data_IF_543789823575
#
_entry.id   IF_543789823575
#
_cell.length_a   1.000
_cell.length_b   1.000
_cell.length_c   1.000
_cell.angle_alpha   90.00
_cell.angle_beta   90.00
_cell.angle_gamma   90.00
#
_symmetry.space_group_name_H-M   'P 1'
#
loop_
_entity.id
_entity.type
_entity.pdbx_description
1 polymer ?
#
# COMPACT_ATOMS: atom_id res chain seq x y z
N UNK A 1 29.71 9.76 -26.49
CA UNK A 1 29.01 10.22 -25.19
C UNK A 1 28.93 8.94 -24.18
N UNK A 2 29.17 8.89 -22.82
CA UNK A 2 29.60 7.85 -21.62
C UNK A 2 28.14 7.67 -21.18
N UNK A 3 27.89 6.27 -21.29
CA UNK A 3 26.40 6.24 -20.24
C UNK A 3 26.57 5.83 -18.96
N UNK A 4 25.97 6.33 -17.94
CA UNK A 4 25.90 5.62 -16.64
C UNK A 4 24.46 5.21 -16.52
N UNK A 5 24.65 3.46 -15.82
CA UNK A 5 23.46 2.95 -16.15
C UNK A 5 22.98 2.99 -14.77
N UNK A 6 21.40 3.24 -15.06
CA UNK A 6 20.70 2.72 -13.62
C UNK A 6 19.84 1.62 -13.50
N UNK A 7 19.05 1.13 -12.42
CA UNK A 7 17.53 0.52 -12.98
C UNK A 7 16.74 1.33 -12.61
N UNK A 8 15.68 1.00 -13.45
CA UNK A 8 14.30 1.82 -13.13
C UNK A 8 13.07 0.78 -13.51
N UNK A 9 12.45 0.00 -12.42
CA UNK A 9 11.20 -0.62 -12.45
C UNK A 9 9.95 0.39 -12.20
N UNK A 10 8.73 0.20 -13.09
CA UNK A 10 7.70 0.83 -13.16
C UNK A 10 7.09 0.16 -12.33
N UNK A 11 5.67 0.39 -11.58
CA UNK A 11 4.40 -0.39 -11.14
C UNK A 11 3.43 0.69 -11.12
N UNK A 12 2.24 -0.07 -10.94
CA UNK A 12 1.14 0.56 -10.80
C UNK A 12 0.96 0.79 -9.23
N UNK A 13 0.68 1.78 -8.71
CA UNK A 13 0.31 2.16 -7.12
C UNK A 13 -1.01 1.04 -6.80
N UNK A 14 -2.27 1.39 -7.44
CA UNK A 14 -3.02 -0.08 -7.35
C UNK A 14 -2.70 -0.69 -8.93
N UNK A 15 -3.71 -1.49 -8.32
CA UNK A 15 -4.13 -2.37 -10.03
C UNK A 15 -5.34 -1.92 -10.53
N UNK A 16 -5.81 -0.27 -10.24
CA UNK A 16 -6.73 0.15 -10.59
C UNK A 16 -6.85 1.86 -10.47
N UNK A 17 -7.33 2.49 -11.89
CA UNK A 17 -7.56 4.20 -11.83
C UNK A 17 -9.19 4.12 -11.89
N UNK A 18 -9.18 5.22 -10.96
CA UNK A 18 -10.39 5.13 -10.73
C UNK A 18 -10.72 6.50 -11.36
N UNK A 19 -11.94 6.73 -12.22
CA UNK A 19 -12.26 7.81 -13.03
C UNK A 19 -13.31 8.57 -12.33
N UNK A 20 -13.78 8.61 -11.25
CA UNK A 20 -14.36 9.47 -9.93
C UNK A 20 -13.11 9.88 -8.90
N UNK A 21 -11.54 9.71 -9.15
CA UNK A 21 -10.80 10.14 -8.22
C UNK A 21 -10.97 10.26 -6.82
N UNK A 22 -11.66 8.85 -6.49
CA UNK A 22 -12.30 8.75 -5.12
C UNK A 22 -10.37 7.91 -4.45
N UNK A 23 -9.95 7.46 -5.53
CA UNK A 23 -8.51 6.42 -5.03
C UNK A 23 -7.67 7.31 -5.83
N UNK A 24 -7.12 7.73 -5.53
CA UNK A 24 -5.44 8.42 -6.14
C UNK A 24 -4.85 7.36 -7.00
N UNK A 25 -4.41 7.46 -8.20
CA UNK A 25 -3.47 6.97 -8.50
C UNK A 25 -2.16 7.41 -8.82
N UNK A 26 -1.30 6.63 -8.80
CA UNK A 26 0.27 6.46 -8.93
C UNK A 26 0.60 5.59 -10.18
N UNK A 27 1.70 6.10 -10.76
CA UNK A 27 2.76 5.38 -10.93
C UNK A 27 4.35 4.97 -10.12
N UNK A 28 4.30 4.01 -10.04
CA UNK A 28 5.49 4.14 -8.75
C UNK A 28 6.66 3.52 -9.13
N UNK A 29 7.66 4.08 -8.99
CA UNK A 29 8.77 3.50 -9.75
C UNK A 29 10.28 3.02 -8.85
N UNK A 30 10.58 2.11 -8.88
CA UNK A 30 11.75 1.76 -8.13
C UNK A 30 13.04 2.11 -8.96
N UNK A 31 13.83 2.32 -7.93
CA UNK A 31 15.51 3.56 -8.51
C UNK A 31 15.76 2.88 -7.56
N UNK A 32 17.66 2.44 -9.08
CA UNK A 32 18.96 1.43 -7.76
C UNK A 32 19.94 1.64 -8.59
N UNK A 33 20.93 2.22 -8.59
CA UNK A 33 22.30 2.20 -8.43
C UNK A 33 22.54 0.88 -8.43
N UNK A 34 22.74 0.02 -9.54
CA UNK A 34 23.58 -1.52 -9.75
C UNK A 34 24.67 -1.50 -10.54
N UNK A 35 25.28 -0.31 -10.77
CA UNK A 35 26.28 -0.58 -11.43
C UNK A 35 27.57 -1.06 -10.68
N UNK A 36 28.07 -1.86 -11.12
CA UNK A 36 29.86 -2.24 -10.36
C UNK A 36 30.98 -1.57 -10.51
N UNK A 37 30.82 -0.77 -11.58
CA UNK A 37 31.90 0.13 -11.52
C UNK A 37 31.67 1.67 -11.30
N UNK A 38 30.37 1.60 -10.64
CA UNK A 38 29.82 2.58 -9.95
C UNK A 38 30.77 3.01 -8.89
N UNK A 39 31.71 3.73 -8.66
CA UNK A 39 32.46 3.85 -6.91
C UNK A 39 32.44 4.94 -6.54
N UNK A 40 31.07 5.86 -6.90
CA UNK A 40 31.61 7.17 -5.92
C UNK A 40 29.97 7.38 -4.62
N UNK A 41 31.28 7.53 -3.49
CA UNK A 41 30.14 7.63 -2.00
C UNK A 41 28.37 7.87 -2.08
N UNK A 42 28.84 8.92 -2.91
CA UNK A 42 27.73 10.22 -2.63
C UNK A 42 26.44 9.83 -3.11
N UNK A 43 25.20 10.44 -3.18
CA UNK A 43 23.98 10.26 -3.94
C UNK A 43 24.13 10.47 -5.26
N UNK A 44 23.16 10.20 -6.29
CA UNK A 44 23.15 10.24 -7.50
C UNK A 44 21.46 11.61 -6.75
N UNK A 45 21.71 12.54 -7.40
CA UNK A 45 20.42 13.81 -7.84
C UNK A 45 19.13 13.27 -9.14
N UNK A 46 18.39 13.04 -9.40
CA UNK A 46 17.85 12.84 -10.48
C UNK A 46 16.71 14.21 -10.74
N UNK A 47 16.65 14.93 -11.81
CA UNK A 47 15.54 16.03 -12.10
C UNK A 47 14.55 14.86 -12.94
N UNK A 48 13.32 15.16 -12.47
CA UNK A 48 12.16 14.21 -12.67
C UNK A 48 11.71 14.99 -14.23
N UNK A 49 11.32 16.57 -14.32
CA UNK A 49 11.08 17.12 -15.23
C UNK A 49 11.24 16.90 -16.58
N UNK A 50 10.52 16.24 -17.48
CA UNK A 50 10.55 15.86 -19.19
C UNK A 50 11.71 14.88 -19.11
N UNK A 51 11.36 13.51 -18.05
CA UNK A 51 12.01 12.46 -18.28
C UNK A 51 10.83 10.63 -18.03
N UNK A 52 11.74 10.15 -17.81
CA UNK A 52 10.61 9.18 -18.09
C UNK A 52 9.72 9.09 -16.46
N UNK A 53 10.21 9.85 -15.48
CA UNK A 53 9.34 9.80 -14.09
C UNK A 53 8.61 10.92 -14.34
N UNK A 54 8.49 11.83 -15.69
CA UNK A 54 6.94 12.35 -15.86
C UNK A 54 6.03 11.80 -16.28
N UNK A 55 4.77 10.73 -16.28
CA UNK A 55 5.01 9.74 -16.93
C UNK A 55 3.77 10.75 -18.49
N UNK A 56 3.40 11.52 -17.76
CA UNK A 56 2.57 11.87 -19.18
C UNK A 56 3.65 12.62 -20.50
N UNK A 57 4.35 13.22 -20.46
CA UNK A 57 5.32 13.39 -20.48
C UNK A 57 6.04 12.80 -21.45
N UNK A 58 6.59 11.31 -20.37
CA UNK A 58 7.36 10.64 -21.22
C UNK A 58 6.22 9.70 -22.13
N UNK A 59 5.22 9.41 -21.85
CA UNK A 59 4.55 8.98 -23.17
C UNK A 59 4.15 9.43 -24.34
N UNK A 60 3.96 10.64 -24.39
CA UNK A 60 4.28 11.66 -25.27
C UNK A 60 5.18 11.93 -26.37
N UNK A 61 6.42 11.73 -25.62
CA UNK A 61 7.97 12.08 -26.24
C UNK A 61 8.55 10.75 -26.40
N UNK A 62 7.72 9.34 -26.27
CA UNK A 62 7.85 8.28 -26.60
C UNK A 62 8.92 7.07 -25.57
N UNK A 63 9.01 8.11 -24.29
CA UNK A 63 10.09 7.13 -23.08
C UNK A 63 9.32 6.07 -22.53
N UNK A 64 7.94 5.93 -22.43
CA UNK A 64 7.19 5.46 -21.94
C UNK A 64 5.99 4.76 -23.31
N UNK A 65 5.99 3.63 -22.92
CA UNK A 65 4.52 3.44 -24.17
C UNK A 65 3.37 2.84 -23.45
N UNK A 66 2.05 3.02 -23.88
CA UNK A 66 1.21 2.55 -23.11
C UNK A 66 0.38 1.61 -24.10
N UNK A 67 0.03 0.63 -23.54
CA UNK A 67 -0.32 -0.67 -23.77
C UNK A 67 -2.15 -0.81 -23.62
N UNK A 68 -3.21 -1.24 -24.29
CA UNK A 68 -4.51 -1.33 -23.66
C UNK A 68 -5.00 -3.09 -24.09
N UNK A 69 -4.96 -4.01 -23.23
CA UNK A 69 -5.64 -5.20 -23.09
C UNK A 69 -6.90 -5.27 -24.40
N UNK A 70 -6.35 -6.48 -25.59
CA UNK A 70 -7.44 -6.63 -26.28
C UNK A 70 -8.69 -7.48 -25.96
N UNK A 71 -10.05 -7.37 -26.08
CA UNK A 71 -11.00 -7.69 -26.20
C UNK A 71 -10.70 -8.88 -26.52
N UNK A 72 -10.95 -10.52 -25.88
CA UNK A 72 -11.06 -11.37 -26.29
C UNK A 72 -9.36 -12.46 -26.09
N UNK A 73 -8.36 -11.51 -25.29
CA UNK A 73 -7.26 -12.53 -25.14
C UNK A 73 -6.24 -11.99 -23.77
N UNK A 74 -6.66 -12.53 -22.66
CA UNK A 74 -5.95 -11.97 -21.64
C UNK A 74 -4.68 -11.51 -21.93
N UNK A 75 -3.62 -11.96 -23.09
CA UNK A 75 -2.44 -11.58 -23.24
C UNK A 75 -1.89 -10.99 -24.50
N UNK A 76 -2.94 -10.67 -24.75
CA UNK A 76 -2.44 -10.10 -26.43
C UNK A 76 -3.04 -8.57 -25.45
N UNK A 77 -1.71 -7.84 -25.94
CA UNK A 77 -1.70 -5.72 -25.74
C UNK A 77 -1.11 -5.29 -26.99
N UNK A 78 -2.28 -4.79 -27.28
CA UNK A 78 -2.24 -3.25 -28.21
C UNK A 78 -1.52 -2.23 -28.02
N UNK A 79 -0.44 -1.62 -28.53
CA UNK A 79 -0.29 -0.21 -28.36
C UNK A 79 -1.59 1.02 -28.45
N UNK A 80 -1.30 1.62 -27.48
CA UNK A 80 -2.41 2.82 -27.52
C UNK A 80 -2.11 4.19 -28.44
N UNK A 81 -2.50 4.68 -28.96
CA UNK A 81 -1.87 5.97 -29.91
C UNK A 81 -1.96 7.24 -29.01
N UNK A 82 -1.27 7.93 -28.69
CA UNK A 82 -1.27 9.02 -27.33
C UNK A 82 -1.55 10.69 -27.80
N UNK A 83 -1.91 10.33 -29.54
CA UNK A 83 -1.93 11.60 -29.81
C UNK A 83 -2.86 12.63 -29.40
N UNK A 84 -3.97 11.51 -28.83
CA UNK A 84 -5.22 12.01 -27.67
C UNK A 84 -4.99 12.97 -27.02
N UNK A 85 -3.74 13.06 -26.09
CA UNK A 85 -3.42 13.07 -24.91
C UNK A 85 -3.04 15.28 -24.85
N UNK A 86 -2.97 15.48 -26.35
CA UNK A 86 -2.60 16.97 -26.73
C UNK A 86 -1.13 17.05 -26.40
N UNK A 87 -0.93 18.86 -26.03
CA UNK A 87 -0.26 19.08 -25.26
C UNK A 87 0.73 19.10 -23.99
N UNK A 88 1.08 18.10 -24.33
CA UNK A 88 1.56 17.64 -22.64
C UNK A 88 2.83 18.81 -22.40
N UNK A 89 2.81 19.19 -21.30
CA UNK A 89 3.77 20.18 -20.80
C UNK A 89 4.62 19.21 -19.91
N UNK A 90 6.05 19.48 -19.56
CA UNK A 90 6.91 19.60 -18.90
C UNK A 90 6.07 19.74 -17.32
N UNK A 91 6.13 18.65 -16.26
CA UNK A 91 5.64 18.82 -15.06
C UNK A 91 7.12 19.56 -14.33
N UNK A 92 6.82 20.01 -13.29
CA UNK A 92 7.27 20.99 -11.98
C UNK A 92 8.64 20.05 -12.11
N UNK A 93 10.07 20.92 -11.72
CA UNK A 93 11.16 20.09 -11.25
C UNK A 93 11.03 19.36 -9.70
N UNK A 94 11.40 17.87 -9.92
CA UNK A 94 11.37 17.41 -8.19
C UNK A 94 12.96 16.86 -8.58
N UNK A 95 13.32 16.41 -7.51
CA UNK A 95 14.49 15.95 -7.36
C UNK A 95 14.44 14.42 -6.63
N UNK A 96 15.10 13.58 -7.32
CA UNK A 96 15.17 11.82 -6.70
C UNK A 96 16.64 12.03 -6.07
N UNK A 97 16.65 11.04 -4.93
CA UNK A 97 18.22 10.87 -4.33
C UNK A 97 17.86 9.72 -4.23
N UNK A 98 19.29 9.13 -5.02
CA UNK A 98 19.98 7.99 -5.10
C UNK A 98 20.72 7.21 -4.59
N UNK A 99 21.21 6.36 -3.19
CA UNK A 99 22.00 6.10 -2.64
C UNK A 99 23.01 5.48 -3.08
N UNK A 100 24.41 5.57 -2.67
CA UNK A 100 25.26 5.01 -3.35
C UNK A 100 25.25 3.15 -3.36
N UNK A 101 26.01 2.79 -4.13
CA UNK A 101 25.84 1.34 -3.94
C UNK A 101 27.20 0.55 -2.89
N UNK A 102 28.31 1.68 -2.41
CA UNK A 102 29.54 1.32 -1.91
C UNK A 102 29.19 0.61 -0.31
N UNK A 103 27.84 0.98 0.33
CA UNK A 103 27.83 0.41 1.49
C UNK A 103 26.39 -0.34 1.47
N UNK A 104 25.81 -1.15 0.19
CA UNK A 104 25.11 -1.68 0.27
C UNK A 104 25.30 -3.24 1.07
N UNK A 105 24.24 -3.21 2.05
CA UNK A 105 24.48 -4.61 2.76
C UNK A 105 23.13 -5.33 2.69
N UNK A 106 22.22 -4.59 1.99
CA UNK A 106 20.74 -5.37 1.49
C UNK A 106 21.03 -6.06 -0.38
N UNK A 107 20.24 -7.08 -0.47
CA UNK A 107 19.59 -7.46 -1.66
C UNK A 107 19.35 -5.95 -2.46
N UNK A 108 19.85 -5.76 -3.63
CA UNK A 108 19.53 -4.51 -4.28
C UNK A 108 18.02 -4.18 -4.48
N UNK A 109 17.01 -5.00 -4.57
CA UNK A 109 15.85 -5.24 -4.85
C UNK A 109 14.78 -4.58 -3.60
N UNK A 110 15.52 -4.86 -2.48
CA UNK A 110 15.09 -4.43 -1.09
C UNK A 110 16.02 -2.92 -0.82
N UNK A 111 15.92 -2.18 -1.55
CA UNK A 111 17.06 -1.05 -1.29
C UNK A 111 16.54 -0.14 -2.54
N UNK A 112 15.54 -0.37 -3.02
CA UNK A 112 15.58 0.50 -4.37
C UNK A 112 14.55 2.15 -3.70
N UNK A 113 15.16 3.13 -4.14
CA UNK A 113 14.60 4.36 -4.20
C UNK A 113 13.02 4.39 -4.42
N UNK A 114 12.20 5.11 -3.80
CA UNK A 114 10.99 4.59 -4.44
C UNK A 114 10.34 6.50 -4.69
N UNK A 115 9.68 6.43 -6.01
CA UNK A 115 9.29 7.74 -6.58
C UNK A 115 8.02 7.24 -6.86
N UNK A 116 7.04 8.01 -6.87
CA UNK A 116 5.49 8.30 -7.32
C UNK A 116 5.29 9.37 -8.35
N UNK A 117 4.71 9.06 -9.23
CA UNK A 117 4.13 9.84 -10.16
C UNK A 117 2.89 10.20 -10.04
N UNK A 118 2.23 11.10 -9.15
CA UNK A 118 0.57 10.97 -9.35
C UNK A 118 -0.10 11.42 -10.68
N UNK A 119 -1.20 10.47 -11.18
CA UNK A 119 -1.94 10.98 -12.63
C UNK A 119 -2.72 11.64 -11.94
N UNK A 120 -2.97 12.63 -12.86
CA UNK A 120 -4.27 13.87 -12.13
C UNK A 120 -5.82 13.00 -13.61
N UNK A 121 -6.95 13.15 -12.98
CA UNK A 121 -8.00 13.25 -13.95
C UNK A 121 -8.18 14.22 -15.46
N UNK A 122 -7.28 15.54 -14.92
CA UNK A 122 -7.72 16.93 -15.66
C UNK A 122 -6.63 16.33 -16.75
N UNK A 123 -5.71 15.68 -16.57
CA UNK A 123 -4.57 15.46 -17.23
C UNK A 123 -4.66 14.77 -18.43
N UNK A 124 -3.90 14.83 -19.56
CA UNK A 124 -3.68 14.05 -21.32
C UNK A 124 -3.73 12.66 -21.16
N UNK A 125 -3.48 12.03 -19.63
CA UNK A 125 -3.33 10.49 -19.74
C UNK A 125 -4.99 10.43 -19.32
N UNK A 126 -5.56 11.02 -18.78
CA UNK A 126 -7.23 10.30 -18.17
C UNK A 126 -8.29 10.28 -19.34
N UNK A 127 -8.11 11.52 -20.13
CA UNK A 127 -8.36 11.65 -21.59
C UNK A 127 -8.70 10.66 -22.39
N UNK A 128 -7.67 9.75 -22.62
CA UNK A 128 -7.74 8.71 -23.33
C UNK A 128 -7.95 7.41 -22.90
N UNK A 129 -8.21 7.24 -21.33
CA UNK A 129 -8.21 6.07 -20.83
C UNK A 129 -9.87 5.60 -20.93
N UNK A 130 -10.53 4.48 -20.95
CA UNK A 130 -12.02 4.38 -21.40
C UNK A 130 -11.97 3.16 -20.31
N UNK A 131 -13.08 3.32 -18.95
CA UNK A 131 -13.84 2.85 -18.38
C UNK A 131 -13.89 1.27 -19.13
N UNK A 132 -13.56 0.65 -17.60
CA UNK A 132 -13.71 -1.16 -18.06
C UNK A 132 -12.42 -1.77 -18.57
N UNK A 133 -11.53 -0.76 -19.17
CA UNK A 133 -10.65 -1.46 -20.37
C UNK A 133 -9.29 -1.46 -19.09
N UNK A 134 -8.17 -2.70 -19.26
CA UNK A 134 -6.72 -2.71 -18.98
C UNK A 134 -5.56 -2.26 -19.48
N UNK A 135 -5.06 -1.29 -18.67
CA UNK A 135 -4.19 -0.74 -19.50
C UNK A 135 -2.59 -1.37 -19.07
N UNK A 136 -1.52 -1.39 -19.25
CA UNK A 136 -0.30 -1.50 -19.26
C UNK A 136 0.56 -0.22 -19.97
N UNK A 137 1.92 0.43 -18.91
CA UNK A 137 2.51 1.21 -19.31
C UNK A 137 4.15 0.52 -19.11
N UNK A 138 4.77 1.31 -20.07
CA UNK A 138 6.07 -0.09 -19.95
C UNK A 138 7.28 1.30 -20.52
N UNK A 139 8.46 1.21 -19.88
CA UNK A 139 9.69 1.89 -20.23
C UNK A 139 10.01 1.26 -22.23
N UNK A 140 10.05 2.22 -22.85
CA UNK A 140 10.37 2.03 -24.14
C UNK A 140 11.68 1.80 -24.66
N UNK A 141 12.61 2.04 -23.73
CA UNK A 141 13.87 1.63 -24.16
C UNK A 141 15.18 2.03 -23.00
N UNK A 142 16.07 2.41 -23.25
CA UNK A 142 17.33 2.42 -22.35
C UNK A 142 17.14 4.02 -22.08
N UNK A 143 17.02 4.81 -23.14
CA UNK A 143 17.21 6.24 -22.70
C UNK A 143 15.87 6.93 -22.15
N UNK A 144 16.42 7.73 -20.52
CA UNK A 144 15.47 8.01 -19.83
C UNK A 144 14.62 9.48 -19.78
N UNK A 145 15.47 10.00 -20.95
CA UNK A 145 15.11 11.09 -20.62
C UNK A 145 16.09 12.41 -20.40
N UNK A 146 16.75 12.07 -19.17
CA UNK A 146 17.15 12.31 -17.80
C UNK A 146 18.23 13.71 -18.58
N UNK A 147 17.98 14.84 -18.92
CA UNK A 147 18.89 16.12 -19.07
C UNK A 147 19.52 16.48 -18.12
N UNK A 148 19.20 15.98 -16.39
CA UNK A 148 19.69 16.34 -15.58
C UNK A 148 20.35 15.65 -14.62
N UNK A 149 21.14 15.10 -14.09
CA UNK A 149 21.81 14.33 -13.29
C UNK A 149 22.87 14.86 -12.52
N UNK A 150 23.21 14.49 -11.19
CA UNK A 150 24.65 14.68 -10.44
C UNK A 150 25.08 14.19 -9.54
N UNK A 151 26.34 14.45 -8.76
CA UNK A 151 26.33 13.69 -7.75
C UNK A 151 26.12 14.46 -6.74
N UNK A 152 25.71 14.15 -5.61
CA UNK A 152 26.20 14.91 -4.23
C UNK A 152 25.62 14.74 -3.03
N UNK A 153 26.25 14.94 -1.67
CA UNK A 153 26.47 14.56 -0.71
C UNK A 153 25.44 15.78 -0.32
N UNK A 154 24.23 16.35 -0.54
CA UNK A 154 23.60 17.11 -0.53
C UNK A 154 22.13 17.00 -1.20
N UNK A 155 20.80 17.12 -0.50
CA UNK A 155 19.40 17.19 -1.44
C UNK A 155 19.30 18.00 -2.46
N UNK A 156 20.05 18.94 -2.63
CA UNK A 156 20.27 19.67 -3.76
C UNK A 156 21.56 19.78 -5.34
N UNK A 157 21.33 20.46 -6.30
CA UNK A 157 21.80 20.06 -7.39
C UNK A 157 23.12 20.64 -6.86
N UNK A 158 24.04 20.41 -7.24
CA UNK A 158 25.12 21.55 -7.62
C UNK A 158 25.04 22.64 -8.54
N UNK A 159 25.54 23.80 -8.03
CA UNK A 159 25.70 24.70 -9.03
C UNK A 159 26.43 24.24 -10.05
N UNK A 160 27.11 24.22 -10.32
CA UNK A 160 28.27 23.56 -11.70
C UNK A 160 27.67 22.16 -11.40
N UNK A 161 26.83 21.75 -12.52
CA UNK A 161 26.36 20.42 -13.35
C UNK A 161 26.87 20.10 -14.36
N UNK A 162 28.31 19.67 -14.26
CA UNK A 162 28.89 19.10 -15.62
C UNK A 162 28.97 17.46 -15.95
N UNK A 163 27.57 16.88 -15.38
CA UNK A 163 27.74 15.22 -15.79
C UNK A 163 27.73 15.09 -17.44
N UNK A 164 28.70 14.68 -17.89
CA UNK A 164 28.48 14.83 -19.54
C UNK A 164 27.82 13.48 -19.40
N UNK A 165 27.74 12.23 -18.91
CA UNK A 165 27.49 10.81 -19.40
C UNK A 165 26.22 11.20 -19.21
N UNK A 166 25.21 10.25 -20.22
CA UNK A 166 23.63 10.11 -20.18
C UNK A 166 23.12 8.94 -19.33
N UNK A 167 22.27 9.47 -18.81
CA UNK A 167 21.74 8.48 -17.33
C UNK A 167 21.17 7.37 -18.36
N UNK A 168 20.92 6.64 -18.49
CA UNK A 168 20.40 5.91 -19.15
C UNK A 168 20.22 3.81 -18.28
N UNK A 169 19.05 3.61 -18.76
CA UNK A 169 18.26 2.06 -18.10
C UNK A 169 19.14 0.84 -18.01
N UNK A 170 19.50 0.09 -17.38
CA UNK A 170 20.59 -0.74 -17.42
C UNK A 170 19.45 -2.13 -18.01
N UNK A 171 18.52 -2.38 -17.67
CA UNK A 171 16.90 -3.44 -18.46
C UNK A 171 15.70 -2.99 -17.11
N UNK A 172 14.92 -3.16 -17.83
CA UNK A 172 13.68 -3.04 -17.48
C UNK A 172 12.77 -3.52 -17.54
N UNK A 173 12.35 -4.70 -16.23
CA UNK A 173 11.25 -5.81 -16.44
C UNK A 173 9.84 -5.22 -16.10
N UNK A 174 9.87 -3.84 -15.58
CA UNK A 174 8.80 -3.52 -14.82
C UNK A 174 7.85 -3.00 -15.73
N UNK A 175 6.19 -3.19 -15.61
CA UNK A 175 5.13 -2.59 -16.06
C UNK A 175 3.87 -1.96 -15.10
N UNK A 176 3.28 -0.90 -15.32
CA UNK A 176 2.23 -0.31 -14.23
C UNK A 176 1.15 -0.86 -15.18
N UNK A 177 0.25 -1.73 -14.40
CA UNK A 177 -0.99 -2.74 -14.82
C UNK A 177 -1.87 -2.32 -14.64
N UNK A 178 -2.94 -1.24 -15.14
CA UNK A 178 -4.02 -1.03 -13.96
C UNK A 178 -5.72 -1.38 -14.82
N UNK A 179 -6.57 -1.19 -14.33
CA UNK A 179 -8.03 -1.58 -14.70
C UNK A 179 -8.69 -0.35 -14.43
N UNK A 180 -9.44 0.34 -15.63
CA UNK A 180 -10.04 1.43 -15.41
C UNK A 180 -11.12 1.52 -15.07
N UNK A 181 -11.81 1.88 -14.12
CA UNK A 181 -13.27 1.76 -13.11
C UNK A 181 -13.95 3.21 -13.11
N UNK A 182 -15.14 3.03 -13.31
CA UNK A 182 -15.96 4.46 -13.47
C UNK A 182 -15.85 4.71 -11.65
N UNK A 183 -16.57 4.21 -10.89
CA UNK A 183 -16.46 3.85 -9.89
C UNK A 183 -15.94 2.70 -8.37
N UNK A 184 -15.42 3.16 -7.42
CA UNK A 184 -14.90 1.89 -6.90
C UNK A 184 -15.81 2.37 -5.11
N UNK A 185 -15.97 1.50 -4.97
CA UNK A 185 -16.93 1.62 -3.36
C UNK A 185 -16.09 1.75 -2.60
N UNK A 186 -16.29 2.99 -1.60
CA UNK A 186 -15.49 3.38 -0.37
C UNK A 186 -16.56 2.55 0.81
N UNK A 187 -15.73 2.60 2.00
CA UNK A 187 -16.25 1.82 3.12
C UNK A 187 -16.92 3.27 3.69
N UNK A 188 -17.84 2.91 4.54
CA UNK A 188 -17.98 4.24 5.61
C UNK A 188 -17.22 4.06 6.48
N UNK A 189 -17.55 5.23 7.59
CA UNK A 189 -16.52 5.60 8.19
C UNK A 189 -17.08 4.98 9.69
N UNK A 190 -15.92 4.12 10.17
CA UNK A 190 -16.42 3.70 11.70
C UNK A 190 -15.48 4.81 12.35
N UNK A 191 -16.22 4.43 13.83
CA UNK A 191 -15.90 4.68 15.09
C UNK A 191 -15.02 3.76 15.93
N UNK A 192 -13.64 3.96 16.03
CA UNK A 192 -13.19 2.68 17.09
C UNK A 192 -12.31 3.37 18.02
N UNK A 193 -13.14 2.77 19.55
CA UNK A 193 -12.86 3.43 20.83
C UNK A 193 -12.05 2.31 21.81
N UNK A 194 -11.04 2.44 22.51
CA UNK A 194 -10.52 1.74 23.14
C UNK A 194 -10.22 1.80 24.57
N UNK A 195 -10.66 1.19 25.30
CA UNK A 195 -10.77 1.50 26.85
C UNK A 195 -10.17 0.10 27.78
N UNK A 196 -9.33 0.41 29.11
CA UNK A 196 -8.82 -0.45 29.40
C UNK A 196 -10.07 -0.74 30.82
N UNK A 197 -10.43 -2.00 30.96
CA UNK A 197 -11.90 -2.52 31.87
C UNK A 197 -11.42 -2.87 32.88
N UNK A 198 -10.98 -4.05 33.05
CA UNK A 198 -10.26 -4.28 34.49
C UNK A 198 -8.98 -5.32 34.05
N UNK A 199 -7.34 -5.15 34.95
CA UNK A 199 -6.96 -5.64 34.70
C UNK A 199 -6.28 -5.87 33.81
N UNK A 200 -6.06 -6.53 33.05
CA UNK A 200 -5.16 -6.54 31.59
C UNK A 200 -6.17 -6.83 30.47
N UNK A 201 -7.89 -6.98 30.61
CA UNK A 201 -8.90 -6.65 29.32
C UNK A 201 -9.17 -5.16 29.35
N UNK A 202 -8.79 -5.40 27.53
CA UNK A 202 -9.09 -4.02 27.05
C UNK A 202 -10.34 -4.23 25.70
N UNK A 203 -11.07 -3.45 26.46
CA UNK A 203 -12.10 -3.20 25.31
C UNK A 203 -11.92 -2.92 23.96
N UNK A 204 -12.34 -3.02 22.95
CA UNK A 204 -12.36 -2.03 22.04
C UNK A 204 -14.03 -2.25 21.28
N UNK A 205 -14.55 -1.02 21.10
CA UNK A 205 -16.21 -0.95 20.80
C UNK A 205 -15.22 -0.41 18.83
N UNK A 206 -16.52 -1.12 17.91
CA UNK A 206 -16.64 -0.27 16.67
C UNK A 206 -17.27 -0.34 16.50
N UNK A 207 -17.66 1.20 15.72
CA UNK A 207 -19.28 1.73 15.64
C UNK A 207 -19.29 2.11 13.61
N UNK A 208 -20.44 1.65 13.03
CA UNK A 208 -20.78 2.35 12.00
C UNK A 208 -21.37 3.25 12.21
N UNK A 209 -21.01 4.65 11.67
CA UNK A 209 -21.20 5.89 11.87
C UNK A 209 -21.94 6.05 10.65
N UNK A 210 -22.33 5.33 9.81
CA UNK A 210 -23.03 5.70 8.72
C UNK A 210 -24.52 5.57 8.83
N UNK A 211 -25.80 5.41 7.90
CA UNK A 211 -26.76 5.21 7.64
C UNK A 211 -27.02 3.69 7.47
N UNK A 212 -26.58 2.80 6.70
CA UNK A 212 -26.59 1.60 5.98
C UNK A 212 -25.93 0.72 6.80
N UNK A 213 -26.31 -0.60 6.92
CA UNK A 213 -25.50 -1.51 7.46
C UNK A 213 -24.20 -1.77 6.55
N UNK A 214 -23.14 -2.65 7.24
CA UNK A 214 -22.42 -3.22 6.23
C UNK A 214 -22.11 -4.39 7.11
N UNK A 215 -21.37 -5.20 5.91
CA UNK A 215 -21.03 -6.65 6.59
C UNK A 215 -19.19 -6.84 6.09
N UNK A 216 -18.65 -7.35 7.69
CA UNK A 216 -17.21 -6.88 7.59
C UNK A 216 -16.42 -8.68 7.81
N UNK A 217 -14.83 -8.80 6.81
CA UNK A 217 -14.36 -9.79 7.00
C UNK A 217 -13.50 -10.25 8.35
N UNK A 218 -13.51 -10.29 9.59
CA UNK A 218 -12.68 -9.94 10.25
C UNK A 218 -11.23 -10.84 10.57
N UNK A 219 -11.25 -11.95 9.51
CA UNK A 219 -9.93 -12.92 9.76
C UNK A 219 -10.19 -13.60 8.35
N UNK A 220 -8.98 -13.99 7.91
CA UNK A 220 -8.82 -15.36 6.44
C UNK A 220 -8.05 -14.15 5.55
N UNK A 221 -8.65 -15.03 4.30
CA UNK A 221 -8.06 -14.12 3.49
C UNK A 221 -8.49 -13.34 3.13
N UNK A 222 -7.65 -11.52 2.80
CA UNK A 222 -8.45 -10.10 2.37
C UNK A 222 -8.47 -10.23 1.29
N UNK A 223 -9.19 -9.56 0.19
CA UNK A 223 -9.11 -9.48 -1.01
C UNK A 223 -9.88 -7.53 -0.97
N UNK A 224 -9.04 -6.69 -1.42
CA UNK A 224 -9.08 -5.46 -1.17
C UNK A 224 -8.12 -5.13 -2.27
N UNK A 225 -8.28 -3.21 -2.82
CA UNK A 225 -7.67 -2.42 -3.38
C UNK A 225 -6.24 -2.78 -2.54
N UNK A 226 -5.00 -3.37 -2.79
CA UNK A 226 -4.01 -3.32 -2.45
C UNK A 226 -2.83 -2.46 -2.79
N UNK A 227 -2.00 -1.51 -1.72
CA UNK A 227 -1.06 -0.32 -2.31
C UNK A 227 0.15 -1.32 -2.48
N UNK A 228 0.67 -1.23 -3.89
CA UNK A 228 1.84 -1.93 -4.52
C UNK A 228 2.54 -0.55 -4.29
N UNK A 229 4.21 -1.42 -3.88
CA UNK A 229 5.40 -1.00 -4.43
C UNK A 229 6.10 -1.22 -5.76
N UNK A 230 7.42 -1.13 -6.21
CA UNK A 230 7.73 -0.98 -6.96
C UNK A 230 8.28 -2.64 -7.41
N UNK A 231 7.91 -3.57 -6.62
CA UNK A 231 8.20 -5.34 -6.60
C UNK A 231 7.22 -6.04 -6.12
N UNK A 232 6.40 -5.26 -4.97
CA UNK A 232 6.00 -6.32 -4.51
C UNK A 232 4.65 -5.35 -3.43
N UNK A 233 3.40 -5.96 -3.03
CA UNK A 233 2.51 -5.41 -1.97
C UNK A 233 3.71 -4.75 -0.99
N UNK A 234 3.13 -3.14 -0.65
CA UNK A 234 3.74 -2.48 0.99
C UNK A 234 2.91 -3.74 1.97
N UNK A 235 4.63 -3.72 2.93
CA UNK A 235 3.93 -4.19 4.18
C UNK A 235 2.65 -3.76 4.80
N UNK A 236 2.53 -5.23 5.62
CA UNK A 236 1.36 -5.03 6.38
C UNK A 236 0.16 -5.33 5.61
N UNK A 237 0.19 -5.17 4.49
CA UNK A 237 -1.37 -5.45 3.70
C UNK A 237 -1.67 -6.93 3.40
N UNK A 238 -0.99 -7.68 2.99
CA UNK A 238 -1.03 -9.14 3.25
C UNK A 238 -1.02 -9.55 4.33
N UNK A 239 -2.47 -9.59 5.12
CA UNK A 239 -2.76 -10.50 6.29
C UNK A 239 -3.65 -11.03 6.71
N UNK A 240 -3.63 -12.45 6.70
CA UNK A 240 -4.80 -13.15 6.93
C UNK A 240 -5.35 -13.53 8.15
N UNK A 241 -4.12 -12.29 9.17
CA UNK A 241 -4.61 -12.83 10.80
C UNK A 241 -5.99 -12.12 10.93
N UNK A 242 -6.32 -12.68 12.24
CA UNK A 242 -7.52 -12.08 13.11
C UNK A 242 -7.38 -10.68 13.04
N UNK A 243 -8.53 -9.71 13.15
CA UNK A 243 -8.43 -8.29 13.57
C UNK A 243 -8.87 -8.25 14.76
N UNK A 244 -8.64 -6.99 15.33
CA UNK A 244 -9.38 -6.75 17.08
C UNK A 244 -11.01 -7.05 16.80
N UNK A 245 -11.79 -6.90 15.62
CA UNK A 245 -13.20 -6.64 15.41
C UNK A 245 -13.87 -8.29 15.97
N UNK A 246 -13.12 -8.67 15.66
CA UNK A 246 -13.31 -10.78 15.81
C UNK A 246 -13.90 -11.11 17.12
N UNK A 247 -14.48 -11.02 16.72
CA UNK A 247 -15.60 -12.01 18.09
C UNK A 247 -15.55 -13.59 18.43
N UNK A 248 -15.10 -14.17 17.46
CA UNK A 248 -15.24 -15.47 17.80
C UNK A 248 -13.79 -15.99 18.47
N UNK A 249 -13.96 -16.62 19.68
CA UNK A 249 -13.19 -16.92 21.36
C UNK A 249 -11.86 -16.85 21.33
N UNK A 250 -11.79 -15.31 21.11
CA UNK A 250 -10.18 -15.39 21.01
C UNK A 250 -9.96 -14.67 22.15
N UNK A 251 -9.54 -15.31 23.44
CA UNK A 251 -8.60 -15.02 25.03
C UNK A 251 -8.48 -13.71 25.07
N UNK A 252 -7.26 -13.22 23.42
CA UNK A 252 -5.96 -12.44 23.59
C UNK A 252 -6.36 -11.87 22.44
N UNK A 253 -5.89 -10.55 22.89
CA UNK A 253 -5.85 -9.32 21.54
C UNK A 253 -4.94 -10.13 20.67
N UNK A 254 -5.15 -10.16 18.82
CA UNK A 254 -4.33 -10.36 18.06
C UNK A 254 -3.36 -9.40 18.14
N UNK A 255 -1.92 -10.16 18.14
CA UNK A 255 -1.03 -9.71 17.91
C UNK A 255 -0.22 -8.32 17.43
N UNK A 256 -0.92 -8.61 15.68
CA UNK A 256 -0.97 -8.05 14.73
C UNK A 256 -1.76 -6.27 14.66
N UNK A 257 -2.79 -6.37 15.57
CA UNK A 257 -3.58 -5.45 15.82
C UNK A 257 -3.58 -3.89 17.34
N UNK A 258 -2.33 -4.37 18.07
CA UNK A 258 -1.91 -3.83 18.95
C UNK A 258 -0.40 -3.41 18.90
N UNK A 259 -0.12 -2.37 19.42
CA UNK A 259 1.32 -1.94 19.21
C UNK A 259 1.87 -1.40 20.98
N UNK A 260 3.08 -1.78 21.57
CA UNK A 260 3.21 -1.05 22.91
C UNK A 260 4.36 0.07 22.65
N UNK A 261 3.69 1.28 22.92
CA UNK A 261 5.23 2.17 22.91
C UNK A 261 5.59 2.48 24.65
N UNK A 262 6.89 3.15 24.63
CA UNK A 262 6.98 3.55 26.12
C UNK A 262 6.32 4.66 26.64
N UNK A 263 5.91 4.99 26.95
CA UNK A 263 5.61 6.36 27.91
C UNK A 263 6.49 7.60 27.67
N UNK A 264 7.02 7.58 27.90
CA UNK A 264 8.28 8.42 28.23
C UNK A 264 8.90 9.07 26.71
N UNK A 265 9.61 8.11 25.71
CA UNK A 265 10.32 8.13 24.42
C UNK A 265 9.33 8.19 23.74
N UNK A 266 7.71 7.59 23.47
CA UNK A 266 7.12 7.27 22.42
C UNK A 266 7.87 6.20 21.57
N UNK A 267 9.18 5.53 21.95
CA UNK A 267 9.49 4.32 20.97
C UNK A 267 8.79 3.19 21.16
N UNK A 268 8.64 2.50 20.32
CA UNK A 268 7.89 1.34 19.84
C UNK A 268 8.76 0.16 20.31
N UNK A 269 7.99 -0.40 21.84
CA UNK A 269 8.88 -1.51 22.51
C UNK A 269 8.29 -2.41 22.31
N UNK A 270 7.30 -3.17 21.81
CA UNK A 270 6.77 -4.40 20.99
C UNK A 270 5.52 -3.54 20.05
N UNK A 271 6.21 -4.31 18.68
CA UNK A 271 5.73 -3.90 17.55
C UNK A 271 4.52 -4.79 16.72
N UNK A 272 4.04 -4.29 15.79
CA UNK A 272 3.09 -5.94 15.40
C UNK A 272 3.92 -7.27 14.87
N UNK A 273 3.37 -8.07 15.35
CA UNK A 273 3.91 -9.44 15.16
C UNK A 273 4.28 -9.48 13.60
N UNK A 274 5.68 -9.82 12.84
CA UNK A 274 6.04 -10.30 11.95
C UNK A 274 4.96 -10.87 10.71
N UNK A 275 4.53 -9.99 9.88
CA UNK A 275 3.49 -10.30 9.00
C UNK A 275 3.92 -11.25 7.80
N UNK A 276 5.41 -11.55 7.61
CA UNK A 276 6.16 -12.19 6.78
C UNK A 276 5.70 -13.85 6.69
N UNK A 277 4.92 -13.92 7.52
CA UNK A 277 4.92 -15.29 8.02
C UNK A 277 3.05 -15.77 7.14
N UNK A 278 2.86 -15.44 6.60
CA UNK A 278 1.52 -15.88 5.55
C UNK A 278 1.85 -17.23 4.88
N UNK A 279 1.70 -18.17 4.89
CA UNK A 279 1.92 -19.88 4.39
C UNK A 279 1.99 -19.61 3.50
N UNK A 280 2.88 -20.14 2.53
CA UNK A 280 2.75 -20.55 1.02
C UNK A 280 1.32 -21.53 1.32
N UNK A 281 0.67 -20.95 -0.10
CA UNK A 281 -0.90 -20.99 -0.37
C UNK A 281 -1.21 -22.12 -1.66
N UNK A 282 -1.53 -22.83 -1.69
CA UNK A 282 -1.56 -23.21 -2.90
C UNK A 282 -2.70 -22.38 -3.79
N UNK A 283 -2.37 -22.68 -5.05
CA UNK A 283 -3.05 -21.59 -5.80
C UNK A 283 -4.39 -22.00 -6.28
N UNK A 284 -4.74 -22.83 -5.66
CA UNK A 284 -6.12 -23.88 -6.09
C UNK A 284 -7.06 -23.71 -5.17
N UNK A 285 -6.78 -23.42 -3.40
CA UNK A 285 -6.97 -22.93 -2.13
C UNK A 285 -8.56 -22.14 -3.21
N UNK A 286 -9.67 -22.74 -2.06
CA UNK A 286 -10.98 -21.72 -2.33
C UNK A 286 -10.50 -21.06 -0.71
N UNK A 287 -10.25 -19.42 -1.08
CA UNK A 287 -10.07 -18.09 -0.49
C UNK A 287 -11.47 -17.24 -0.07
N UNK A 288 -12.69 -17.66 -0.39
CA UNK A 288 -14.00 -17.28 0.18
C UNK A 288 -14.30 -17.08 1.65
N UNK A 289 -14.64 -16.75 2.26
CA UNK A 289 -14.90 -16.35 3.71
C UNK A 289 -16.76 -17.25 3.49
N UNK A 290 -16.49 -18.29 4.89
CA UNK A 290 -17.90 -18.24 5.09
C UNK A 290 -18.76 -17.16 5.49
N UNK A 291 -19.47 -17.22 5.83
CA UNK A 291 -21.06 -16.07 6.05
C UNK A 291 -20.91 -16.18 7.23
N UNK A 292 -21.13 -17.48 7.82
CA UNK A 292 -20.83 -17.53 9.86
C UNK A 292 -19.74 -16.56 10.08
N UNK A 293 -18.58 -16.25 9.11
CA UNK A 293 -17.48 -16.54 10.09
C UNK A 293 -17.55 -14.63 9.85
N UNK A 294 -18.43 -13.89 9.44
CA UNK A 294 -18.50 -12.41 8.59
C UNK A 294 -19.24 -11.33 10.27
N UNK A 295 -18.72 -10.06 10.10
CA UNK A 295 -19.78 -9.00 11.71
C UNK A 295 -20.08 -8.48 10.51
N UNK A 296 -21.60 -8.54 11.05
CA UNK A 296 -22.81 -7.33 10.42
C UNK A 296 -22.13 -6.04 11.82
N UNK A 297 -21.98 -4.99 10.96
CA UNK A 297 -22.21 -3.57 11.53
C UNK A 297 -23.35 -2.52 11.05
N UNK A 298 -24.47 -2.62 12.16
CA UNK A 298 -25.52 -2.02 11.85
C UNK A 298 -24.97 -0.48 12.02
N UNK A 299 -26.06 0.44 11.54
CA UNK A 299 -25.62 1.64 11.63
C UNK A 299 -26.15 1.95 13.44
N UNK A 300 -25.24 3.07 13.44
CA UNK A 300 -25.07 3.24 15.13
C UNK A 300 -25.17 1.92 16.59
N UNK A 301 -25.00 1.33 15.74
CA UNK A 301 -24.94 0.27 16.91
C UNK A 301 -23.09 -0.51 17.15
N UNK A 302 -22.65 -0.16 18.13
CA UNK A 302 -21.41 -0.49 18.19
C UNK A 302 -21.38 -1.85 18.55
N UNK A 303 -20.26 -2.58 17.88
CA UNK A 303 -19.61 -3.77 18.64
C UNK A 303 -18.65 -4.12 19.47
N UNK A 304 -18.80 -4.21 20.34
CA UNK A 304 -17.96 -4.30 21.70
C UNK A 304 -16.86 -6.08 21.23
N UNK A 305 -15.43 -5.61 21.64
CA UNK A 305 -14.94 -6.87 22.00
C UNK A 305 -13.82 -6.86 23.10
N UNK A 306 -14.14 -7.61 23.58
CA UNK A 306 -13.13 -7.63 25.36
C UNK A 306 -12.02 -8.52 25.12
N UNK A 307 -10.51 -8.36 24.81
CA UNK A 307 -9.45 -8.35 24.80
C UNK A 307 -8.45 -8.57 25.71
N UNK A 308 -7.73 -9.96 26.04
CA UNK A 308 -6.94 -9.65 26.84
C UNK A 308 -5.10 -8.88 26.35
N UNK A 309 -4.55 -8.28 26.96
CA UNK A 309 -3.55 -7.85 26.36
C UNK A 309 -2.47 -8.32 26.93
N UNK A 310 -2.18 -9.19 28.41
CA UNK A 310 -1.15 -9.59 29.12
C UNK A 310 -0.34 -9.92 28.13
N UNK A 311 -0.49 -10.76 27.12
CA UNK A 311 0.96 -11.38 26.12
C UNK A 311 1.63 -10.43 25.72
N UNK A 312 1.04 -9.01 25.15
CA UNK A 312 1.77 -8.27 24.84
C UNK A 312 2.48 -7.19 25.89
N UNK A 313 2.08 -7.30 27.26
CA UNK A 313 2.48 -6.43 28.24
C UNK A 313 3.70 -7.42 28.94
N UNK A 314 3.96 -8.80 28.80
CA UNK A 314 4.59 -9.87 29.50
C UNK A 314 6.17 -9.20 29.43
N UNK A 315 6.90 -9.16 30.40
CA UNK A 315 8.50 -9.33 30.25
C UNK A 315 8.71 -8.01 29.86
N UNK A 316 7.67 -6.54 30.12
CA UNK A 316 8.06 -5.64 30.22
C UNK A 316 8.87 -5.26 31.50
N UNK A 317 9.97 -4.54 31.67
CA UNK A 317 10.16 -3.63 32.22
C UNK A 317 9.51 -3.10 33.22
N UNK A 318 9.63 -2.50 34.70
CA UNK A 318 8.45 -1.65 35.23
C UNK A 318 9.03 -0.06 34.88
N UNK A 319 7.45 0.27 34.84
CA UNK A 319 7.38 1.91 34.22
C UNK A 319 5.83 2.19 33.03
N UNK A 320 5.94 2.90 32.91
CA UNK A 320 4.63 3.46 32.14
C UNK A 320 4.70 3.38 30.41
N UNK A 321 3.30 2.93 30.03
CA UNK A 321 3.62 2.33 28.53
C UNK A 321 2.59 2.71 27.94
N UNK A 322 2.28 2.65 26.62
CA UNK A 322 1.02 3.20 25.98
C UNK A 322 0.81 1.74 24.94
N UNK A 323 -0.60 1.75 24.89
CA UNK A 323 -1.10 1.02 24.13
C UNK A 323 -1.78 1.76 22.92
N UNK A 324 -2.02 1.33 21.45
CA UNK A 324 -2.36 1.93 20.69
C UNK A 324 -2.74 0.56 19.53
N UNK A 325 -3.62 1.25 19.01
CA UNK A 325 -4.02 0.38 17.57
C UNK A 325 -3.44 0.43 16.59
N UNK A 326 -2.90 -0.98 15.67
CA UNK A 326 -2.46 -0.27 14.75
C UNK A 326 -3.45 -0.44 13.06
N UNK A 327 -3.54 0.52 12.38
CA UNK A 327 -4.38 0.34 11.47
C UNK A 327 -4.24 -1.32 10.40
N UNK A 328 -5.63 -1.74 10.76
CA UNK A 328 -5.34 -2.94 9.55
C UNK A 328 -6.44 -2.93 8.84
N UNK A 329 -6.38 -3.19 7.76
CA UNK A 329 -7.72 -3.45 6.69
C UNK A 329 -8.61 -4.05 6.91
N UNK A 330 -10.05 -4.30 6.40
CA UNK A 330 -11.05 -5.65 6.26
C UNK A 330 -11.83 -5.50 5.02
N UNK A 331 -11.90 -6.91 4.31
CA UNK A 331 -12.64 -6.89 3.50
C UNK A 331 -14.10 -6.46 4.02
N UNK A 332 -15.26 -5.52 3.24
CA UNK A 332 -16.12 -5.35 3.69
C UNK A 332 -17.02 -5.59 2.13
N UNK A 333 -18.58 -5.43 2.69
CA UNK A 333 -19.81 -5.35 1.70
C UNK A 333 -20.77 -4.56 2.27
N UNK A 334 -21.11 -3.80 1.14
CA UNK A 334 -22.71 -3.14 1.62
C UNK A 334 -23.59 -4.23 1.83
N UNK A 335 -24.51 -3.56 3.04
CA UNK A 335 -25.73 -4.42 3.04
C UNK A 335 -25.57 -5.64 4.43
N UNK A 336 -26.26 -6.00 4.42
CA UNK A 336 -25.77 -7.71 5.22
C UNK A 336 -25.96 -8.63 4.46
N UNK A 337 -24.76 -9.98 4.41
CA UNK A 337 -24.56 -10.94 4.34
C UNK A 337 -24.77 -12.25 5.17
N UNK A 338 -26.39 -12.66 4.37
CA UNK A 338 -26.63 -14.20 5.19
C UNK A 338 -26.47 -15.14 4.54
N UNK A 339 -26.83 -16.46 5.05
CA UNK A 339 -27.00 -17.68 4.81
C UNK A 339 -27.67 -17.63 3.34
N UNK A 340 -29.02 -16.46 3.18
CA UNK A 340 -29.27 -16.55 2.02
C UNK A 340 -29.40 -16.42 1.00
N UNK A 341 -28.23 -15.21 1.37
CA UNK A 341 -27.40 -14.93 -0.38
C UNK A 341 -26.42 -15.44 -0.39
N UNK A 342 -25.64 -16.74 0.32
CA UNK A 342 -24.77 -17.47 0.44
C UNK A 342 -24.56 -18.61 -1.30
N UNK A 343 -23.40 -18.75 -1.50
CA UNK A 343 -23.06 -19.74 -2.83
C UNK A 343 -22.13 -20.93 -1.31
N UNK A 344 -22.73 -22.04 -1.74
CA UNK A 344 -22.14 -23.08 -0.13
C UNK A 344 -22.04 -23.17 0.85
N UNK A 345 -22.67 -21.50 1.38
CA UNK A 345 -22.78 -21.01 2.34
C UNK A 345 -20.97 -19.91 3.10
N UNK A 346 -20.98 -19.69 1.75
CA UNK A 346 -19.75 -18.56 1.62
C UNK A 346 -20.41 -17.68 1.00
N UNK A 347 -19.34 -16.05 1.02
CA UNK A 347 -19.90 -15.41 0.19
C UNK A 347 -19.87 -15.63 -1.16
N UNK A 348 -20.78 -15.25 -1.90
CA UNK A 348 -20.90 -14.99 -3.62
C UNK A 348 -19.40 -14.73 -4.77
N UNK A 349 -19.22 -15.92 -5.25
CA UNK A 349 -17.86 -15.52 -6.25
C UNK A 349 -17.77 -14.24 -6.67
N UNK A 350 -19.46 -13.50 -7.46
CA UNK A 350 -19.75 -12.20 -7.79
C UNK A 350 -19.06 -10.78 -6.81
N UNK A 351 -19.49 -11.15 -5.62
CA UNK A 351 -19.48 -10.35 -4.70
C UNK A 351 -17.70 -10.34 -3.53
N UNK A 352 -17.28 -11.81 -3.79
CA UNK A 352 -15.53 -11.73 -3.74
C UNK A 352 -14.81 -11.01 -4.48
N UNK A 353 -14.95 -11.34 -5.70
CA UNK A 353 -14.43 -10.42 -7.28
C UNK A 353 -14.49 -9.37 -6.97
N UNK A 354 -15.32 -8.20 -6.43
CA UNK A 354 -15.60 -7.08 -6.28
C UNK A 354 -14.40 -6.36 -5.90
N UNK A 355 -14.42 -5.31 -6.82
CA UNK A 355 -12.93 -4.68 -6.07
C UNK A 355 -13.60 -3.52 -5.19
N UNK A 356 -12.70 -3.21 -3.80
CA UNK A 356 -13.69 -2.67 -2.65
C UNK A 356 -12.19 -1.97 -2.70
N UNK A 357 -12.14 -1.12 -1.17
CA UNK A 357 -11.18 -0.23 -0.64
C UNK A 357 -11.16 -0.72 0.46
N UNK A 358 -10.19 -0.95 1.43
CA UNK A 358 -10.30 -1.55 2.56
C UNK A 358 -10.59 -0.69 3.63
N UNK A 359 -11.64 -1.32 4.19
CA UNK A 359 -12.18 -0.92 5.37
C UNK A 359 -11.40 -0.45 6.75
N UNK A 360 -11.48 0.51 7.54
CA UNK A 360 -9.69 0.59 7.85
C UNK A 360 -10.43 0.75 9.56
N UNK A 361 -9.73 -0.62 10.20
CA UNK A 361 -9.95 -0.53 11.87
C UNK A 361 -8.78 0.39 12.25
N UNK A 362 -8.89 1.25 12.68
CA UNK A 362 -7.99 2.43 13.46
C UNK A 362 -9.20 2.86 14.69
N UNK A 363 -7.84 3.28 15.40
CA UNK A 363 -8.55 4.17 16.70
C UNK A 363 -7.40 5.10 16.86
N UNK A 364 -8.03 6.68 17.54
CA UNK A 364 -6.72 7.16 17.82
C UNK A 364 -7.00 7.54 19.33
N UNK A 365 -7.51 6.50 19.84
CA UNK A 365 -7.46 6.63 21.36
C UNK A 365 -5.92 5.94 21.67
N UNK A 366 -5.45 6.74 22.87
CA UNK A 366 -4.01 5.63 23.76
C UNK A 366 -4.18 5.20 25.23
N UNK A 367 -4.36 3.90 25.32
CA UNK A 367 -4.64 3.19 26.70
C UNK A 367 -3.47 3.05 27.48
N UNK A 368 -3.06 4.30 28.54
CA UNK A 368 -1.88 3.75 29.36
C UNK A 368 -1.57 2.66 30.43
N UNK A 369 -0.82 2.18 30.32
CA UNK A 369 -0.87 1.01 31.49
C UNK A 369 0.31 1.19 32.37
N UNK A 370 0.21 0.54 33.36
CA UNK A 370 1.42 1.11 34.36
C UNK A 370 1.85 -0.57 34.49
N UNK A 371 3.47 -0.97 34.25
CA UNK A 371 4.71 -1.60 34.93
C UNK A 371 4.60 -1.89 36.28
N UNK A 372 4.58 -2.74 37.57
CA UNK A 372 5.36 -2.77 38.04
C UNK A 372 5.57 -4.08 39.45
N UNK A 373 7.00 -4.51 39.56
CA UNK A 373 6.77 -5.58 39.74
C UNK A 373 6.93 -6.84 38.48
N UNK A 374 7.06 -6.55 37.25
CA UNK A 374 6.69 -7.36 36.32
C UNK A 374 5.52 -7.49 35.94
N UNK A 375 4.31 -7.00 36.67
CA UNK A 375 2.94 -7.52 36.46
C UNK A 375 2.32 -5.65 36.12
N UNK A 376 1.12 -6.32 35.56
CA UNK A 376 0.34 -4.77 35.32
C UNK A 376 -0.12 -4.44 36.68
N UNK A 377 -0.48 -2.98 36.55
CA UNK A 377 -0.69 -2.08 37.79
C UNK A 377 -2.45 -2.04 37.46
N UNK A 378 -3.43 -2.94 38.75
CA UNK A 378 -4.60 -2.47 38.55
C UNK A 378 -5.36 -0.96 37.89
N UNK A 379 -5.55 -0.79 37.10
CA UNK A 379 -6.61 0.42 37.46
C UNK A 379 -7.56 0.24 38.10
N UNK A 380 -7.62 1.45 39.67
CA UNK A 380 -8.49 1.14 40.26
C UNK A 380 -9.89 1.73 39.52
#
# INVERSE_FOLDING_TARGET
MDEFYIHVQPHSRYSIFDAAEQLPFSVVFGICRISKSDTDPRSILIDTAGTVFDVPYALARGLLTLYEENPGGATKWTEVEVSGMGNVRMGDSKCISVPSPIHRTKNWKDDLTVYMCRITLEGGLASILKVGKRYRIKVTGKDLGVSKWAYSDQERFPENHDELARLVNSYSRGHATFKVVNNILFPPRLETRMRLVQGTSLEVTVENTAAETITVQPRGHQNFVVPWGPMEPEPGWLDDRPRIIDSSVQDHAPTSSLVVLDAATGEVVRGQGNTSICHLRSSTAELRPRVNDLITLEPQKPVANVVQIDRKVKGLQDGKYKIRMHPKGCRWWQGRLGNEDSEDGKVPARLWKRLAIPLMLESQDEVEVTIKDGKLEAVL
#
